data_IF_482452006633
#
_entry.id   IF_482452006633
#
_cell.length_a   1.000
_cell.length_b   1.000
_cell.length_c   1.000
_cell.angle_alpha   90.00
_cell.angle_beta   90.00
_cell.angle_gamma   90.00
#
_symmetry.space_group_name_H-M   'P 1'
#
loop_
_entity.id
_entity.type
_entity.pdbx_description
1 polymer ?
#
# COMPACT_ATOMS: atom_id res chain seq x y z
N UNK A 1 10.28 6.57 -19.34
CA UNK A 1 10.26 6.84 -18.38
C UNK A 1 9.19 6.75 -17.11
N UNK A 2 8.00 7.56 -17.61
CA UNK A 2 6.66 7.08 -16.54
C UNK A 2 6.58 6.37 -16.30
N UNK A 3 6.67 5.06 -17.19
CA UNK A 3 5.43 3.74 -16.65
C UNK A 3 7.02 3.59 -15.49
N UNK A 4 8.38 3.43 -15.82
CA UNK A 4 9.68 2.94 -14.53
C UNK A 4 9.27 3.34 -13.61
N UNK A 5 9.00 4.99 -13.62
CA UNK A 5 8.61 5.54 -12.25
C UNK A 5 7.20 4.84 -11.46
N UNK A 6 6.43 5.13 -12.48
CA UNK A 6 5.73 4.27 -12.21
C UNK A 6 5.20 2.83 -11.12
N UNK A 7 5.94 2.13 -11.87
CA UNK A 7 6.47 0.46 -11.54
C UNK A 7 7.23 0.36 -10.36
N UNK A 8 8.24 1.42 -9.70
CA UNK A 8 9.20 1.74 -8.58
C UNK A 8 7.97 1.41 -7.59
N UNK A 9 7.48 2.47 -7.82
CA UNK A 9 6.37 3.01 -6.42
C UNK A 9 5.50 1.97 -6.39
N UNK A 10 4.95 1.69 -7.11
CA UNK A 10 3.96 0.40 -7.11
C UNK A 10 4.83 -0.80 -6.39
N UNK A 11 6.00 -1.00 -7.25
CA UNK A 11 7.39 -2.73 -6.46
C UNK A 11 7.33 -1.92 -4.76
N UNK A 12 7.37 -0.61 -4.31
CA UNK A 12 7.81 -0.20 -2.79
C UNK A 12 6.63 -0.93 -2.30
N UNK A 13 5.30 -0.16 -2.93
CA UNK A 13 4.25 -0.60 -1.70
C UNK A 13 4.30 -1.69 -1.37
N UNK A 14 4.24 -2.26 -2.87
CA UNK A 14 4.37 -4.40 -2.18
C UNK A 14 5.23 -5.07 -1.23
N UNK A 15 6.52 -4.42 -1.20
CA UNK A 15 7.67 -4.82 -0.90
C UNK A 15 7.39 -4.23 0.76
N UNK A 16 6.59 -3.39 0.96
CA UNK A 16 6.32 -2.97 2.52
C UNK A 16 4.69 -3.86 2.81
N UNK A 17 4.06 -3.97 1.69
CA UNK A 17 2.87 -5.28 2.41
C UNK A 17 3.12 -6.60 2.81
N UNK A 18 4.38 -6.98 1.83
CA UNK A 18 5.05 -8.21 1.95
C UNK A 18 5.84 -8.78 3.39
N UNK A 19 6.66 -6.99 3.68
CA UNK A 19 7.13 -7.00 4.99
C UNK A 19 6.30 -7.12 5.98
N UNK A 20 5.03 -6.73 5.88
CA UNK A 20 4.09 -6.64 7.22
C UNK A 20 3.51 -7.92 7.29
N UNK A 21 3.34 -8.56 6.11
CA UNK A 21 2.73 -9.92 5.88
C UNK A 21 3.34 -11.01 6.57
N UNK A 22 4.99 -10.90 6.15
CA UNK A 22 6.18 -11.98 7.18
C UNK A 22 5.62 -11.60 8.73
N UNK A 23 6.10 -10.73 9.03
CA UNK A 23 6.07 -9.99 10.40
C UNK A 23 4.72 -10.74 10.98
N UNK A 24 3.94 -10.51 10.66
CA UNK A 24 2.73 -11.41 10.95
C UNK A 24 2.77 -13.07 10.95
N UNK A 25 3.00 -13.39 9.96
CA UNK A 25 3.05 -14.73 9.92
C UNK A 25 4.21 -15.58 10.77
N UNK A 26 5.16 -14.57 11.01
CA UNK A 26 6.68 -15.12 11.95
C UNK A 26 6.30 -14.92 13.19
N UNK A 27 5.28 -14.02 13.52
CA UNK A 27 4.82 -14.00 15.09
C UNK A 27 4.51 -15.02 16.06
N UNK A 28 5.22 -15.65 16.67
CA UNK A 28 4.58 -16.90 17.81
C UNK A 28 3.46 -16.36 18.58
N UNK A 29 2.58 -17.47 18.79
CA UNK A 29 1.62 -17.16 19.75
C UNK A 29 1.35 -18.57 20.45
N UNK A 30 1.60 -17.96 22.18
CA UNK A 30 1.16 -18.77 22.74
C UNK A 30 -0.08 -18.65 23.29
N UNK A 31 -0.87 -20.16 22.54
CA UNK A 31 -2.49 -20.17 22.66
C UNK A 31 -2.66 -21.14 23.69
N UNK A 32 -3.54 -20.96 25.00
CA UNK A 32 -4.25 -21.83 25.81
C UNK A 32 -4.62 -23.10 25.33
N UNK A 33 -4.74 -23.65 25.26
CA UNK A 33 -5.80 -24.76 25.45
C UNK A 33 -6.16 -26.18 26.36
N UNK A 34 -7.07 -26.25 26.79
CA UNK A 34 -7.38 -26.85 28.08
C UNK A 34 -6.19 -26.86 29.07
N UNK A 35 -6.16 -25.72 29.33
CA UNK A 35 -5.14 -25.23 30.37
C UNK A 35 -3.71 -25.22 30.24
N UNK A 36 -3.34 -25.37 29.03
CA UNK A 36 -1.69 -26.04 28.81
C UNK A 36 -1.35 -24.69 27.27
N UNK A 37 -0.66 -24.46 27.55
CA UNK A 37 0.19 -23.80 26.61
C UNK A 37 0.87 -23.80 25.25
N UNK A 38 0.26 -23.53 24.27
CA UNK A 38 0.99 -24.29 23.05
C UNK A 38 1.42 -23.48 21.86
N UNK A 39 2.40 -23.16 21.82
CA UNK A 39 2.96 -22.18 20.69
C UNK A 39 2.96 -22.91 19.12
N UNK A 40 1.91 -21.53 18.44
CA UNK A 40 1.32 -21.66 17.35
C UNK A 40 1.67 -20.48 16.18
N UNK A 41 1.58 -20.57 15.15
CA UNK A 41 1.89 -19.41 14.39
C UNK A 41 0.61 -17.97 14.49
N UNK A 42 0.91 -17.08 14.71
CA UNK A 42 0.02 -15.98 14.61
C UNK A 42 -1.33 -16.22 13.47
N UNK A 43 -1.56 -16.80 12.53
CA UNK A 43 -1.96 -16.88 11.74
C UNK A 43 -2.77 -18.22 11.53
N UNK A 44 -2.76 -19.32 12.45
CA UNK A 44 -3.53 -20.34 13.12
C UNK A 44 -4.87 -19.87 14.55
N UNK A 45 -4.44 -18.65 14.94
CA UNK A 45 -5.47 -18.16 15.74
C UNK A 45 -6.90 -17.69 15.31
N UNK A 46 -7.59 -17.94 16.29
CA UNK A 46 -9.19 -17.75 15.54
C UNK A 46 -9.82 -17.23 16.66
N UNK A 47 -10.84 -16.19 16.35
CA UNK A 47 -11.98 -15.54 17.50
C UNK A 47 -12.14 -16.51 18.25
N UNK A 48 -11.89 -15.84 19.23
CA UNK A 48 -12.51 -16.89 20.34
C UNK A 48 -11.16 -17.44 21.38
N UNK A 49 -10.02 -17.73 20.54
CA UNK A 49 -9.00 -18.47 21.04
C UNK A 49 -8.43 -17.12 22.21
N UNK A 50 -7.86 -18.03 23.40
CA UNK A 50 -7.08 -17.53 24.51
C UNK A 50 -5.79 -17.28 24.28
N UNK A 51 -4.99 -16.32 24.37
CA UNK A 51 -3.58 -16.48 24.20
C UNK A 51 -2.84 -15.77 25.51
N UNK A 52 -1.82 -15.98 25.86
CA UNK A 52 -0.87 -15.40 26.60
C UNK A 52 0.15 -14.53 25.88
N UNK A 53 0.54 -13.46 26.90
CA UNK A 53 1.81 -12.64 26.52
C UNK A 53 2.61 -12.07 27.69
N UNK A 54 3.91 -12.23 27.48
CA UNK A 54 4.78 -11.95 28.52
C UNK A 54 5.50 -10.76 28.22
N UNK A 55 5.78 -10.05 28.92
CA UNK A 55 7.67 -9.02 28.72
C UNK A 55 8.09 -9.42 28.00
N UNK A 56 8.09 -8.27 26.86
CA UNK A 56 8.95 -8.79 25.16
C UNK A 56 7.94 -9.34 24.59
N UNK A 57 7.10 -10.24 24.53
CA UNK A 57 6.56 -10.47 23.61
C UNK A 57 5.57 -9.73 22.60
N UNK A 58 5.74 -10.09 21.31
CA UNK A 58 4.82 -9.20 20.33
C UNK A 58 3.47 -9.81 20.44
N UNK A 59 2.36 -8.94 20.51
CA UNK A 59 0.35 -9.84 20.43
C UNK A 59 0.73 -10.27 19.06
N UNK A 60 0.30 -11.46 19.27
CA UNK A 60 -0.28 -12.38 17.29
C UNK A 60 -1.02 -11.69 17.06
N UNK A 61 -2.25 -10.79 17.75
CA UNK A 61 -3.40 -10.72 16.87
C UNK A 61 -4.47 -9.85 17.93
N UNK A 62 -5.30 -9.35 17.28
CA UNK A 62 -6.23 -8.31 18.01
C UNK A 62 -7.22 -8.99 19.22
N UNK A 63 -7.51 -8.69 20.35
CA UNK A 63 -7.97 -8.97 21.11
C UNK A 63 -8.46 -7.88 22.23
N UNK A 64 -9.50 -8.17 23.29
CA UNK A 64 -9.07 -8.17 24.91
C UNK A 64 -8.75 -8.45 25.63
N UNK A 65 -8.47 -8.08 26.87
CA UNK A 65 -7.69 -8.48 28.12
C UNK A 65 -8.91 -8.91 28.71
N UNK A 66 -8.40 -10.80 28.98
CA UNK A 66 -9.77 -11.18 29.94
C UNK A 66 -8.75 -11.14 31.42
N UNK A 67 -7.73 -11.23 31.65
CA UNK A 67 -7.06 -11.42 32.77
C UNK A 67 -5.22 -10.68 32.77
N UNK A 68 -5.18 -10.42 34.09
CA UNK A 68 -3.88 -9.40 33.69
C UNK A 68 -4.08 -7.58 33.38
N UNK A 69 -2.36 -7.28 33.16
CA UNK A 69 -2.57 -5.79 33.71
C UNK A 69 -0.99 -5.67 32.89
N UNK A 70 -1.39 -4.78 31.85
CA UNK A 70 0.78 -4.47 30.99
C UNK A 70 0.65 -3.13 30.13
N UNK A 71 2.06 -2.84 30.21
CA UNK A 71 2.09 -1.55 29.70
C UNK A 71 2.63 -2.41 28.53
N UNK A 72 2.12 -1.57 27.60
CA UNK A 72 1.83 -1.89 25.88
C UNK A 72 2.51 -0.86 25.08
N UNK A 73 3.78 -1.08 24.49
CA UNK A 73 4.51 -0.16 23.31
C UNK A 73 3.34 -0.26 22.14
N UNK A 74 2.88 0.55 21.50
CA UNK A 74 1.84 1.08 20.26
C UNK A 74 2.42 1.66 19.41
N UNK A 75 3.75 1.85 18.89
CA UNK A 75 4.48 3.35 18.55
C UNK A 75 4.77 2.73 17.23
N UNK A 76 4.31 1.00 16.53
CA UNK A 76 4.70 0.81 15.43
C UNK A 76 2.90 1.27 15.08
N UNK A 77 2.27 1.10 15.74
CA UNK A 77 0.52 1.34 14.74
C UNK A 77 -0.01 2.99 14.90
N UNK A 78 0.49 3.44 16.01
CA UNK A 78 0.11 5.08 16.61
C UNK A 78 1.33 5.90 16.23
N UNK A 79 2.04 5.61 16.01
CA UNK A 79 3.42 6.51 16.23
C UNK A 79 4.01 7.17 17.48
N UNK A 80 2.93 6.77 18.37
CA UNK A 80 3.69 7.61 19.76
C UNK A 80 3.97 6.61 20.91
N UNK A 81 5.22 7.45 20.93
CA UNK A 81 6.64 6.36 21.78
C UNK A 81 6.23 6.27 23.22
N UNK A 82 5.03 6.85 23.78
CA UNK A 82 4.76 7.14 25.23
C UNK A 82 3.52 5.11 25.24
N UNK A 83 4.17 4.14 26.20
CA UNK A 83 3.94 3.17 26.42
C UNK A 83 2.28 3.68 27.32
N UNK A 84 1.36 2.92 26.87
CA UNK A 84 -0.08 2.37 27.01
C UNK A 84 -0.36 1.09 27.93
N UNK A 85 -0.81 2.33 29.48
CA UNK A 85 -1.20 0.35 30.20
C UNK A 85 -2.82 0.05 29.82
N UNK A 86 -2.63 -1.01 29.66
CA UNK A 86 -3.72 -1.77 29.05
C UNK A 86 -4.08 -2.88 30.58
N UNK A 87 -5.53 -3.23 30.81
CA UNK A 87 -6.21 -4.00 32.13
C UNK A 87 -7.14 -4.91 31.45
N UNK A 88 -7.46 -6.20 32.29
CA UNK A 88 -8.67 -6.39 31.95
C UNK A 88 -9.85 -5.94 32.68
N UNK A 89 -11.03 -5.94 32.04
CA UNK A 89 -12.21 -5.18 32.02
C UNK A 89 -12.13 -3.86 31.93
N UNK A 90 -13.27 -2.87 30.82
CA UNK A 90 -13.39 -1.38 30.70
C UNK A 90 -12.72 -0.68 29.33
N UNK A 91 -12.75 -0.19 29.63
CA UNK A 91 -12.38 0.60 27.94
C UNK A 91 -11.05 0.27 28.09
N UNK A 92 -9.96 0.44 28.43
CA UNK A 92 -8.62 0.12 28.29
C UNK A 92 -8.10 -1.81 28.04
N UNK A 93 -9.17 -2.58 27.73
CA UNK A 93 -8.84 -3.85 27.78
C UNK A 93 -8.72 -4.24 26.30
N UNK A 94 -8.81 -3.52 25.23
CA UNK A 94 -8.43 -3.62 23.47
C UNK A 94 -7.05 -3.62 23.62
N UNK A 95 -6.62 -4.73 23.53
CA UNK A 95 -4.63 -4.66 22.48
C UNK A 95 -4.78 -5.08 20.78
N UNK A 96 -3.95 -4.57 20.48
CA UNK A 96 -3.66 -4.53 18.83
C UNK A 96 -2.72 -5.46 18.35
N UNK A 97 -2.95 -6.40 17.77
CA UNK A 97 -1.78 -7.27 16.85
C UNK A 97 -0.57 -6.71 16.65
N UNK A 98 0.32 -6.85 16.64
CA UNK A 98 1.73 -6.09 16.08
C UNK A 98 2.29 -5.17 17.37
N UNK A 99 1.81 -4.78 18.47
CA UNK A 99 2.02 -4.27 19.30
C UNK A 99 2.83 -5.09 20.62
N UNK A 100 4.05 -4.13 21.05
CA UNK A 100 5.22 -5.34 22.06
C UNK A 100 4.58 -4.88 23.46
N UNK A 101 4.20 -5.97 24.34
CA UNK A 101 4.63 -6.29 25.29
C UNK A 101 5.82 -5.35 26.31
N UNK A 102 5.87 -4.25 27.35
CA UNK A 102 6.54 -4.26 28.04
C UNK A 102 7.12 -5.07 29.53
N UNK A 103 6.05 -4.44 30.03
CA UNK A 103 5.70 -5.24 31.78
C UNK A 103 4.93 -6.56 31.84
N UNK A 104 4.89 -7.24 32.81
CA UNK A 104 3.63 -7.88 33.50
C UNK A 104 3.05 -9.25 32.45
N UNK A 105 1.99 -10.10 32.60
CA UNK A 105 1.77 -10.71 31.56
C UNK A 105 0.40 -10.65 32.02
N UNK A 106 -0.57 -11.17 30.45
CA UNK A 106 -1.56 -10.27 29.84
C UNK A 106 -2.00 -12.08 29.44
N UNK A 107 -3.42 -12.22 29.53
CA UNK A 107 -4.20 -13.53 28.56
C UNK A 107 -5.22 -12.19 27.73
N UNK A 108 -5.23 -13.07 26.60
CA UNK A 108 -6.02 -12.01 25.82
C UNK A 108 -6.92 -13.06 25.23
N UNK A 109 -8.33 -12.57 24.55
CA UNK A 109 -8.79 -13.36 23.83
C UNK A 109 -9.36 -12.72 22.55
N UNK A 110 -8.98 -13.67 21.88
CA UNK A 110 -8.66 -12.99 19.96
C UNK A 110 -10.41 -12.41 19.39
N UNK A 111 -10.62 -11.11 18.94
CA UNK A 111 -11.82 -10.17 18.91
C UNK A 111 -12.28 -10.44 17.66
N UNK A 112 -11.25 -10.60 16.48
CA UNK A 112 -11.23 -10.52 15.19
C UNK A 112 -10.91 -11.78 14.36
N UNK A 113 -11.70 -12.39 12.70
CA UNK A 113 -11.30 -13.22 12.21
C UNK A 113 -9.95 -13.09 11.45
N UNK A 114 -9.43 -14.53 10.49
CA UNK A 114 -8.37 -14.31 10.04
C UNK A 114 -8.90 -13.21 8.73
N UNK A 115 -8.07 -12.17 8.66
CA UNK A 115 -8.32 -11.71 7.63
C UNK A 115 -8.57 -10.27 7.70
N UNK A 116 -9.49 -10.04 8.93
CA UNK A 116 -10.15 -8.82 9.97
C UNK A 116 -8.87 -8.17 10.75
N UNK A 117 -7.96 -8.24 11.26
CA UNK A 117 -7.27 -7.55 11.87
C UNK A 117 -6.80 -6.53 11.31
N UNK A 118 -6.17 -5.34 12.52
CA UNK A 118 -5.96 -3.84 12.13
C UNK A 118 -4.88 -3.95 11.03
N UNK A 119 -3.97 -5.20 11.44
CA UNK A 119 -2.80 -5.44 10.20
C UNK A 119 -3.71 -5.88 8.82
N UNK A 120 -4.05 -6.55 9.15
CA UNK A 120 -5.01 -6.92 7.45
C UNK A 120 -5.64 -5.60 6.98
N UNK A 121 -6.23 -4.88 7.51
CA UNK A 121 -6.92 -3.86 7.36
C UNK A 121 -5.72 -2.98 6.37
N UNK A 122 -4.97 -2.31 6.77
CA UNK A 122 -3.32 -1.74 7.10
C UNK A 122 -2.92 -2.29 5.36
N UNK A 123 -2.47 -3.73 5.87
CA UNK A 123 -2.31 -4.67 4.31
C UNK A 123 -2.74 -3.92 2.95
N UNK A 124 -4.23 -4.06 3.32
CA UNK A 124 -5.30 -4.13 2.27
C UNK A 124 -5.46 -2.94 1.64
N UNK A 125 -5.13 -2.01 2.61
CA UNK A 125 -5.02 -0.51 1.89
C UNK A 125 -4.10 0.22 1.44
N UNK A 126 -2.67 -0.09 2.30
CA UNK A 126 -1.33 -0.25 0.91
C UNK A 126 -1.63 -1.46 -0.25
N UNK A 127 -1.90 -2.56 -0.29
CA UNK A 127 -2.28 -3.27 -1.81
C UNK A 127 -3.53 -2.58 -2.59
N UNK A 128 -4.40 -2.08 -2.24
CA UNK A 128 -5.52 -1.43 -2.83
C UNK A 128 -5.64 0.11 -3.08
N UNK A 129 -4.15 0.50 -2.50
CA UNK A 129 -4.00 1.70 -2.89
C UNK A 129 -2.96 2.20 -4.59
N UNK A 130 -4.24 1.51 -5.44
CA UNK A 130 -3.84 1.67 -6.65
C UNK A 130 -3.97 3.42 -7.22
N UNK A 131 -3.01 4.25 -7.13
CA UNK A 131 -3.28 5.27 -7.47
C UNK A 131 -4.26 6.15 -8.23
N UNK A 132 -5.52 6.41 -8.00
CA UNK A 132 -6.17 6.85 -8.66
C UNK A 132 -5.69 8.19 -9.31
N UNK A 133 -5.88 8.28 -10.22
CA UNK A 133 -5.42 9.39 -11.21
C UNK A 133 -6.54 10.61 -11.01
N UNK A 134 -6.21 11.48 -10.78
CA UNK A 134 -6.55 12.60 -10.79
C UNK A 134 -7.45 13.40 -11.94
N UNK A 135 -8.70 14.51 -11.47
CA UNK A 135 -9.64 14.49 -12.67
C UNK A 135 -8.84 15.11 -13.49
N UNK A 136 -7.85 15.91 -13.04
CA UNK A 136 -6.81 16.76 -13.69
C UNK A 136 -5.96 16.45 -14.61
N UNK A 137 -5.39 14.82 -14.30
CA UNK A 137 -4.74 13.97 -15.08
C UNK A 137 -5.27 13.40 -16.16
N UNK A 138 -6.39 12.97 -15.70
CA UNK A 138 -7.89 12.40 -16.85
C UNK A 138 -7.75 13.22 -17.77
N UNK A 139 -7.99 14.57 -17.73
CA UNK A 139 -8.59 15.69 -18.37
C UNK A 139 -7.49 16.37 -19.74
N UNK A 140 -5.84 15.97 -18.88
CA UNK A 140 -4.87 16.25 -19.50
C UNK A 140 -4.40 15.20 -20.48
N UNK A 141 -4.43 14.03 -20.22
CA UNK A 141 -4.53 12.54 -20.57
C UNK A 141 -5.39 12.49 -22.19
N UNK A 142 -6.85 13.07 -22.18
CA UNK A 142 -7.97 13.30 -22.85
C UNK A 142 -7.49 14.45 -23.83
N UNK A 143 -6.41 15.45 -23.27
CA UNK A 143 -6.11 16.54 -24.51
C UNK A 143 -5.22 16.00 -25.12
N UNK A 144 -4.20 15.39 -25.09
CA UNK A 144 -3.06 14.79 -25.36
C UNK A 144 -3.46 13.90 -26.07
N UNK A 145 -3.92 12.74 -25.84
CA UNK A 145 -4.44 11.99 -27.04
C UNK A 145 -5.03 12.62 -28.01
N UNK A 146 -6.22 14.16 -27.62
CA UNK A 146 -7.21 14.44 -29.15
C UNK A 146 -5.76 15.34 -29.73
N UNK A 147 -4.23 16.50 -29.17
CA UNK A 147 -3.77 16.51 -30.34
C UNK A 147 -2.50 15.65 -30.89
N UNK A 148 -3.10 14.59 -29.96
CA UNK A 148 -2.03 13.24 -31.07
C UNK A 148 -2.74 12.95 -31.84
N UNK A 149 -4.10 12.68 -32.04
CA UNK A 149 -5.00 12.25 -32.78
C UNK A 149 -4.80 13.45 -33.98
N UNK A 150 -5.21 14.93 -33.81
CA UNK A 150 -5.03 15.74 -34.98
C UNK A 150 -3.51 15.76 -35.29
N UNK A 151 -2.56 15.73 -34.73
CA UNK A 151 -1.49 15.70 -35.64
C UNK A 151 -0.98 14.65 -36.50
N UNK A 152 -1.57 13.65 -36.25
CA UNK A 152 -1.75 12.50 -37.33
C UNK A 152 -2.31 12.13 -38.63
N UNK A 153 -3.57 13.31 -38.33
CA UNK A 153 -4.34 13.40 -39.24
C UNK A 153 -3.76 14.31 -40.12
N UNK A 154 -2.76 15.51 -39.79
CA UNK A 154 -2.45 16.83 -39.69
C UNK A 154 -0.95 16.12 -40.89
N UNK A 155 -0.05 15.19 -40.40
CA UNK A 155 1.18 14.34 -41.05
C UNK A 155 0.72 13.40 -41.92
N UNK A 156 -0.28 12.86 -42.41
CA UNK A 156 -1.25 11.90 -43.69
C UNK A 156 -1.37 13.37 -44.53
N UNK A 157 -2.14 14.31 -44.27
CA UNK A 157 -2.74 15.02 -45.42
C UNK A 157 -1.31 15.33 -45.83
N UNK A 158 -0.13 15.85 -44.79
CA UNK A 158 1.10 16.63 -45.34
C UNK A 158 1.50 16.10 -46.76
N UNK A 159 2.18 15.12 -47.05
CA UNK A 159 2.17 14.44 -47.84
C UNK A 159 1.59 15.05 -49.01
N UNK A 160 0.10 14.01 -49.42
CA UNK A 160 -0.53 14.11 -51.07
C UNK A 160 -0.63 15.80 -51.03
N UNK A 161 -0.38 17.12 -49.48
CA UNK A 161 -0.73 18.24 -50.26
C UNK A 161 0.58 18.76 -50.66
N UNK A 162 1.91 18.49 -50.31
CA UNK A 162 3.68 18.51 -50.68
C UNK A 162 3.67 18.06 -51.91
N UNK A 163 2.65 16.93 -52.70
CA UNK A 163 3.11 16.15 -54.09
C UNK A 163 1.96 17.45 -55.03
N UNK A 164 0.86 17.64 -54.32
CA UNK A 164 0.50 18.95 -55.65
C UNK A 164 1.01 19.85 -55.41
N UNK A 165 1.88 20.39 -54.39
CA UNK A 165 2.62 21.91 -54.89
C UNK A 165 3.85 21.02 -55.54
N UNK A 166 4.32 20.13 -55.73
CA UNK A 166 5.64 19.85 -56.35
C UNK A 166 6.70 19.75 -55.65
N UNK A 167 6.43 20.12 -54.16
CA UNK A 167 7.24 20.39 -53.17
C UNK A 167 7.87 18.62 -52.70
N UNK A 168 9.31 18.46 -52.42
CA UNK A 168 9.86 17.57 -52.52
C UNK A 168 10.13 17.46 -50.78
N UNK A 169 9.62 16.65 -50.15
CA UNK A 169 9.51 16.50 -48.63
C UNK A 169 10.14 15.20 -48.37
N UNK A 170 11.89 15.33 -47.93
CA UNK A 170 12.05 14.19 -47.33
C UNK A 170 11.65 13.17 -46.39
N UNK A 171 11.87 11.84 -46.19
CA UNK A 171 11.53 10.70 -45.10
C UNK A 171 11.81 11.32 -43.76
N UNK A 172 12.93 12.08 -44.08
CA UNK A 172 13.71 12.42 -42.70
C UNK A 172 13.19 14.04 -42.20
N UNK A 173 12.82 14.14 -42.74
CA UNK A 173 11.71 15.40 -42.67
C UNK A 173 10.38 15.30 -42.05
N UNK A 174 9.79 14.27 -42.74
CA UNK A 174 8.45 13.70 -42.18
C UNK A 174 8.53 13.18 -41.13
N UNK A 175 9.67 12.17 -40.78
CA UNK A 175 9.45 11.62 -39.38
C UNK A 175 9.92 12.85 -38.31
N UNK A 176 11.21 13.77 -38.24
CA UNK A 176 11.36 14.51 -37.83
C UNK A 176 10.12 15.73 -37.44
N UNK A 177 8.98 16.21 -38.54
CA UNK A 177 8.33 16.63 -37.77
C UNK A 177 6.95 15.77 -37.18
N UNK A 178 6.76 14.57 -37.41
CA UNK A 178 5.65 13.25 -36.74
C UNK A 178 6.56 13.12 -34.83
N UNK A 179 7.25 13.66 -34.98
CA UNK A 179 8.18 13.18 -33.96
C UNK A 179 8.00 15.00 -33.03
N UNK A 180 8.18 15.81 -33.74
CA UNK A 180 8.41 17.15 -32.71
C UNK A 180 6.91 17.16 -32.43
N UNK A 181 5.76 16.94 -33.26
CA UNK A 181 4.17 16.95 -33.09
C UNK A 181 3.65 16.52 -31.49
N UNK A 182 4.45 15.09 -31.84
CA UNK A 182 3.75 14.68 -30.65
C UNK A 182 4.50 15.02 -29.26
N UNK A 183 3.28 15.46 -28.00
CA UNK A 183 4.03 15.87 -26.87
C UNK A 183 4.14 14.87 -26.09
N UNK A 184 5.36 13.99 -26.34
CA UNK A 184 5.80 13.20 -25.11
C UNK A 184 5.83 13.94 -24.05
N UNK A 185 6.93 14.43 -23.93
CA UNK A 185 7.20 15.44 -22.98
C UNK A 185 6.41 15.46 -21.98
N UNK A 186 5.40 16.21 -22.08
CA UNK A 186 3.87 16.65 -21.12
C UNK A 186 3.69 15.17 -20.44
N UNK A 187 3.35 14.41 -21.68
CA UNK A 187 3.02 12.65 -20.86
C UNK A 187 3.93 12.07 -19.65
N UNK A 188 5.20 12.30 -20.03
CA UNK A 188 6.40 11.66 -18.81
C UNK A 188 6.48 12.99 -17.92
N UNK A 189 6.13 14.52 -17.89
CA UNK A 189 6.43 15.02 -16.53
C UNK A 189 4.74 14.90 -15.75
N UNK A 190 3.94 14.69 -16.49
CA UNK A 190 2.86 14.39 -16.13
C UNK A 190 2.57 13.18 -14.62
N UNK A 191 3.34 12.18 -15.37
CA UNK A 191 3.14 10.93 -14.54
C UNK A 191 4.09 10.99 -13.37
N UNK A 192 5.52 12.25 -13.49
CA UNK A 192 6.45 12.25 -12.69
C UNK A 192 6.06 13.30 -11.40
N UNK A 193 5.39 14.14 -11.96
CA UNK A 193 4.54 15.63 -10.79
C UNK A 193 3.47 14.58 -10.45
N UNK A 194 2.94 13.37 -10.64
CA UNK A 194 2.10 12.87 -9.70
C UNK A 194 2.39 12.10 -8.75
N UNK A 195 3.70 11.58 -9.25
CA UNK A 195 4.61 10.91 -7.95
C UNK A 195 5.52 11.82 -6.74
N UNK A 196 5.61 12.99 -7.31
CA UNK A 196 6.56 13.77 -6.50
C UNK A 196 5.36 14.75 -5.55
N UNK A 197 3.97 14.52 -5.84
CA UNK A 197 3.09 15.38 -4.94
C UNK A 197 2.38 14.32 -3.78
N UNK A 198 2.88 12.91 -3.88
CA UNK A 198 2.75 12.25 -2.55
C UNK A 198 3.56 11.99 -1.91
#
# INVERSE_FOLDING_TARGET
FANFAEAIAEARGKAQADSLRKTREETPAKLIVDGKVKTVSSSQLKKGDIFECEAGDVIPADGEIVEGLASIDESAITGESAPVIREAGGDKSSVTGGTKVLSDHIKVVVTTQPGESFLDKMIALVEGASRQKTPNEIALTILLAVFTLVFLIVCITLKPMADYSHTVITIAAFLSLFVCLIPTTIGGLLSAIGIAGM
#
